data_IF_166913025784
#
_entry.id   IF_166913025784
#
_cell.length_a   1.000
_cell.length_b   1.000
_cell.length_c   1.000
_cell.angle_alpha   90.00
_cell.angle_beta   90.00
_cell.angle_gamma   90.00
#
_symmetry.space_group_name_H-M   'P 1'
#
loop_
_entity.id
_entity.type
_entity.pdbx_description
1 polymer ?
#
# COMPACT_ATOMS: atom_id res chain seq x y z
N UNK A 1 -13.26 -3.60 -30.38
CA UNK A 1 -13.42 -2.25 -29.21
C UNK A 1 -12.44 -2.52 -28.21
N UNK A 2 -11.36 -1.49 -28.60
CA UNK A 2 -10.86 -1.29 -27.35
C UNK A 2 -11.16 -1.63 -25.83
N UNK A 3 -10.69 -2.56 -24.76
CA UNK A 3 -11.06 -2.58 -23.92
C UNK A 3 -10.92 -1.07 -23.18
N UNK A 4 -12.03 -0.70 -22.70
CA UNK A 4 -11.85 0.70 -21.71
C UNK A 4 -10.97 0.52 -20.77
N UNK A 5 -9.82 1.35 -20.68
CA UNK A 5 -9.22 1.74 -19.49
C UNK A 5 -10.38 1.57 -18.30
N UNK A 6 -9.81 0.47 -17.47
CA UNK A 6 -10.71 0.42 -16.54
C UNK A 6 -10.25 1.22 -15.26
N UNK A 7 -11.56 1.48 -15.30
CA UNK A 7 -11.79 3.13 -14.18
C UNK A 7 -11.29 2.76 -12.77
N UNK A 8 -11.57 1.52 -12.52
CA UNK A 8 -10.80 0.97 -11.13
C UNK A 8 -9.79 0.25 -11.53
N UNK A 9 -8.37 0.61 -10.94
CA UNK A 9 -7.15 0.25 -10.50
C UNK A 9 -6.81 -0.55 -8.98
N UNK A 10 -6.40 -1.88 -9.60
CA UNK A 10 -5.80 -2.65 -8.24
C UNK A 10 -4.60 -2.32 -7.53
N UNK A 11 -4.62 -1.17 -6.74
CA UNK A 11 -3.27 -0.70 -6.17
C UNK A 11 -2.70 -1.53 -5.04
N UNK A 12 -1.33 -1.55 -4.94
CA UNK A 12 -0.93 -1.94 -3.64
C UNK A 12 -0.23 -0.74 -2.67
N UNK A 13 -1.02 -0.67 -1.71
CA UNK A 13 -0.28 -0.08 -0.22
C UNK A 13 0.89 -0.66 0.66
N UNK A 14 1.80 0.17 1.01
CA UNK A 14 2.39 -0.37 1.15
C UNK A 14 3.01 0.74 3.00
N UNK A 15 3.56 -0.16 3.91
CA UNK A 15 4.04 0.59 5.23
C UNK A 15 5.00 1.34 5.03
N UNK A 16 4.82 2.48 5.19
CA UNK A 16 6.01 3.76 5.52
C UNK A 16 7.04 3.73 6.65
N UNK A 17 6.58 2.60 7.64
CA UNK A 17 7.09 2.45 8.94
C UNK A 17 8.10 1.68 9.23
N UNK A 18 7.75 0.22 8.20
CA UNK A 18 8.28 -1.11 7.55
C UNK A 18 10.00 -0.43 7.12
N UNK A 19 10.58 -0.49 7.97
CA UNK A 19 11.68 -0.40 7.33
C UNK A 19 12.50 -1.93 7.03
N UNK A 20 13.39 -1.91 5.38
CA UNK A 20 13.69 -3.17 4.96
C UNK A 20 14.69 -3.83 5.76
N UNK A 21 15.59 -2.83 6.24
CA UNK A 21 16.78 -3.08 7.81
C UNK A 21 16.86 -2.85 8.76
N UNK A 22 15.70 -3.11 9.78
CA UNK A 22 15.89 -2.91 10.53
C UNK A 22 16.86 -4.13 11.43
N UNK A 23 18.01 -3.61 12.46
CA UNK A 23 18.74 -4.72 12.63
C UNK A 23 18.45 -5.59 14.10
N UNK A 24 16.39 -5.85 13.77
CA UNK A 24 16.23 -6.96 14.68
C UNK A 24 15.68 -8.11 13.68
N UNK A 25 16.07 -9.55 13.49
CA UNK A 25 15.98 -10.50 13.25
C UNK A 25 14.56 -10.92 13.01
N UNK A 26 13.47 -10.20 13.52
CA UNK A 26 12.00 -10.70 13.79
C UNK A 26 10.90 -10.03 12.43
N UNK A 27 11.06 -9.25 12.11
CA UNK A 27 10.22 -8.54 11.09
C UNK A 27 10.86 -9.08 9.36
N UNK A 28 10.19 -10.08 9.25
CA UNK A 28 11.32 -10.59 7.97
C UNK A 28 10.79 -10.16 6.45
N UNK A 29 9.57 -8.70 6.51
CA UNK A 29 9.01 -8.47 5.40
C UNK A 29 8.26 -6.93 5.59
N UNK A 30 8.03 -6.37 4.70
CA UNK A 30 7.22 -5.23 4.39
C UNK A 30 5.47 -5.49 4.45
N UNK A 31 4.86 -4.89 5.20
CA UNK A 31 3.36 -5.45 5.19
C UNK A 31 2.76 -4.34 4.16
N UNK A 32 1.94 -5.21 3.61
CA UNK A 32 1.54 -4.83 1.82
C UNK A 32 0.20 -4.81 2.29
N UNK A 33 -0.94 -4.60 1.57
CA UNK A 33 -2.60 -4.50 1.39
C UNK A 33 -2.56 -4.12 -0.20
N UNK A 34 -3.14 -4.90 -0.40
CA UNK A 34 -3.73 -4.80 -2.79
C UNK A 34 -5.38 -4.36 -1.56
N UNK A 35 -5.59 -3.40 -2.45
CA UNK A 35 -7.20 -2.74 -2.58
C UNK A 35 -7.07 -2.41 -3.88
N UNK A 36 -8.22 -1.43 -4.41
CA UNK A 36 -9.06 -0.88 -5.60
C UNK A 36 -8.98 0.55 -5.59
N UNK A 37 -8.82 0.99 -5.98
CA UNK A 37 -8.70 2.71 -6.36
C UNK A 37 -9.46 2.72 -8.01
N UNK A 38 -10.32 3.72 -7.80
CA UNK A 38 -11.09 4.41 -8.91
C UNK A 38 -9.96 6.13 -9.04
N UNK A 39 -9.28 5.31 -10.67
CA UNK A 39 -8.29 6.38 -10.72
C UNK A 39 -8.79 7.72 -11.42
N UNK A 40 -10.42 8.48 -11.50
CA UNK A 40 -10.90 9.64 -12.06
C UNK A 40 -11.29 10.27 -10.81
N UNK A 41 -11.82 9.21 -9.46
CA UNK A 41 -12.37 10.06 -8.51
C UNK A 41 -11.36 10.80 -7.76
N UNK A 42 -10.01 9.50 -7.61
CA UNK A 42 -8.94 9.41 -6.79
C UNK A 42 -7.70 9.94 -7.73
N UNK A 43 -7.26 10.64 -7.78
CA UNK A 43 -5.97 10.84 -9.16
C UNK A 43 -4.77 10.75 -8.13
N UNK A 44 -4.75 11.59 -6.68
CA UNK A 44 -4.09 11.53 -6.01
C UNK A 44 -3.65 10.48 -5.27
N UNK A 45 -1.99 10.03 -4.74
CA UNK A 45 -1.70 8.53 -4.20
C UNK A 45 -2.91 8.69 -2.79
N UNK A 46 -3.03 7.20 -2.76
CA UNK A 46 -3.59 6.81 -1.55
C UNK A 46 -3.04 6.33 -0.57
N UNK A 47 -3.44 7.15 0.35
CA UNK A 47 -2.56 6.65 1.73
C UNK A 47 -4.17 6.75 2.86
N UNK A 48 -3.92 5.52 3.45
CA UNK A 48 -4.60 5.21 4.54
C UNK A 48 -3.61 4.45 5.87
N UNK A 49 -4.43 4.88 6.81
CA UNK A 49 -3.83 4.30 8.65
C UNK A 49 -4.54 2.86 8.35
N UNK A 50 -3.61 1.95 8.23
CA UNK A 50 -4.06 0.64 8.65
C UNK A 50 -2.92 0.04 9.56
N UNK A 51 -3.24 -0.94 10.15
CA UNK A 51 -2.68 -2.01 11.25
C UNK A 51 -1.22 -2.42 10.12
N UNK A 52 -0.38 -2.36 10.93
CA UNK A 52 0.66 -3.41 10.51
C UNK A 52 1.49 -4.47 11.80
N UNK A 53 0.63 -6.03 11.08
CA UNK A 53 1.67 -6.87 11.67
C UNK A 53 3.17 -6.62 12.08
N UNK A 54 3.95 -6.32 11.36
CA UNK A 54 5.62 -6.19 11.72
C UNK A 54 5.30 -5.07 12.66
N UNK A 55 5.00 -3.62 13.01
CA UNK A 55 4.70 -2.78 14.18
C UNK A 55 4.34 -2.92 15.02
N UNK A 56 3.25 -3.94 14.97
CA UNK A 56 2.19 -4.27 15.85
C UNK A 56 1.50 -2.89 16.40
N UNK A 57 1.16 -2.01 15.17
CA UNK A 57 0.92 -0.49 15.39
C UNK A 57 -0.18 -0.17 14.29
N UNK A 58 -1.03 0.92 14.33
CA UNK A 58 -1.79 1.37 13.18
C UNK A 58 -0.59 2.64 13.02
N UNK A 59 -0.39 1.91 11.47
CA UNK A 59 0.61 3.13 10.65
C UNK A 59 0.00 3.52 9.49
N UNK A 60 0.81 4.37 8.71
CA UNK A 60 0.16 4.78 7.72
C UNK A 60 0.75 4.26 6.61
N UNK A 61 -0.21 3.41 5.72
CA UNK A 61 0.19 2.77 4.10
C UNK A 61 0.23 3.75 2.90
N UNK A 62 1.29 4.02 2.50
CA UNK A 62 1.28 4.61 0.89
C UNK A 62 1.09 3.77 -0.38
N UNK A 63 0.45 4.29 -1.40
CA UNK A 63 0.27 3.59 -2.49
C UNK A 63 1.37 3.57 -3.14
N UNK A 64 2.12 2.20 -3.62
CA UNK A 64 3.37 2.29 -4.70
C UNK A 64 3.14 2.01 -5.88
N UNK A 65 3.67 2.93 -6.53
CA UNK A 65 3.93 3.13 -8.05
C UNK A 65 4.50 1.59 -8.79
N UNK A 66 3.93 1.14 -9.97
CA UNK A 66 4.72 0.27 -10.11
C UNK A 66 5.62 0.47 -11.63
#
# INVERSE_FOLDING_TARGET
>A
MAKGKDVRVTVILECTNCVRNGLNKESRGLSRYITQKNRHNTPSRLELRKFCPYCYKHTIYGEIKK
#
